data_IF_415903473492
#
_entry.id   IF_415903473492
#
_cell.length_a   1.000
_cell.length_b   1.000
_cell.length_c   1.000
_cell.angle_alpha   90.00
_cell.angle_beta   90.00
_cell.angle_gamma   90.00
#
_symmetry.space_group_name_H-M   'P 1'
#
loop_
_entity.id
_entity.type
_entity.pdbx_description
1 polymer ?
2 non-polymer ?
3 non-polymer ?
4 water ?
#
# COMPACT_ATOMS: atom_id res chain seq x y z
N UNK A 1 -24.27 9.53 12.99
CA UNK A 1 -24.16 8.28 13.71
C UNK A 1 -23.86 7.09 12.83
N UNK A 2 -24.12 5.88 13.35
CA UNK A 2 -23.78 4.66 12.62
C UNK A 2 -24.62 4.48 11.35
N UNK A 3 -25.84 5.01 11.33
CA UNK A 3 -26.65 4.89 10.12
C UNK A 3 -26.11 5.80 9.02
N UNK A 4 -25.55 6.96 9.40
CA UNK A 4 -24.92 7.80 8.38
C UNK A 4 -23.71 7.11 7.77
N UNK A 5 -22.91 6.41 8.59
CA UNK A 5 -21.74 5.70 8.07
C UNK A 5 -22.17 4.53 7.17
N UNK A 6 -23.23 3.82 7.55
CA UNK A 6 -23.70 2.73 6.69
C UNK A 6 -24.17 3.27 5.35
N UNK A 7 -24.79 4.46 5.33
CA UNK A 7 -25.19 5.06 4.06
C UNK A 7 -23.98 5.41 3.19
N UNK A 8 -22.90 5.92 3.80
CA UNK A 8 -21.67 6.16 3.06
C UNK A 8 -21.16 4.86 2.42
N UNK A 9 -21.11 3.79 3.22
CA UNK A 9 -20.66 2.50 2.69
C UNK A 9 -21.58 2.02 1.57
N UNK A 10 -22.89 2.18 1.73
CA UNK A 10 -23.81 1.78 0.66
C UNK A 10 -23.57 2.61 -0.60
N UNK A 11 -23.30 3.92 -0.46
CA UNK A 11 -23.05 4.73 -1.65
C UNK A 11 -21.76 4.33 -2.35
N UNK A 12 -20.72 3.99 -1.59
CA UNK A 12 -19.45 3.53 -2.18
C UNK A 12 -19.64 2.25 -2.97
N UNK A 13 -20.53 1.36 -2.52
CA UNK A 13 -20.81 0.14 -3.27
C UNK A 13 -21.32 0.43 -4.67
N UNK A 14 -21.97 1.58 -4.88
CA UNK A 14 -22.56 1.86 -6.18
C UNK A 14 -21.51 1.96 -7.29
N UNK A 15 -20.27 2.33 -6.96
CA UNK A 15 -19.23 2.40 -7.96
C UNK A 15 -18.47 1.08 -8.13
N UNK A 16 -19.00 -0.02 -7.61
CA UNK A 16 -18.31 -1.30 -7.66
C UNK A 16 -18.09 -1.75 -9.09
N UNK A 17 -19.12 -1.64 -9.93
CA UNK A 17 -19.00 -2.15 -11.28
C UNK A 17 -18.15 -1.25 -12.16
N UNK A 18 -18.08 0.04 -11.86
CA UNK A 18 -17.18 0.93 -12.59
C UNK A 18 -15.71 0.63 -12.25
N UNK A 19 -15.41 0.39 -10.98
CA UNK A 19 -14.05 0.05 -10.60
C UNK A 19 -13.62 -1.27 -11.24
N UNK A 20 -14.55 -2.21 -11.35
CA UNK A 20 -14.22 -3.49 -11.96
C UNK A 20 -13.85 -3.34 -13.43
N UNK A 21 -14.59 -2.51 -14.17
CA UNK A 21 -14.25 -2.28 -15.58
C UNK A 21 -12.88 -1.63 -15.71
N UNK A 22 -12.63 -0.58 -14.92
CA UNK A 22 -11.33 0.10 -14.97
C UNK A 22 -10.20 -0.86 -14.61
N UNK A 23 -10.41 -1.70 -13.59
CA UNK A 23 -9.39 -2.69 -13.24
C UNK A 23 -9.16 -3.68 -14.37
N UNK A 24 -10.23 -4.05 -15.09
CA UNK A 24 -10.06 -4.93 -16.24
C UNK A 24 -9.23 -4.30 -17.34
N UNK A 25 -9.41 -2.99 -17.55
CA UNK A 25 -8.58 -2.28 -18.51
C UNK A 25 -7.10 -2.33 -18.09
N UNK A 26 -6.83 -2.12 -16.80
CA UNK A 26 -5.46 -2.21 -16.31
C UNK A 26 -4.91 -3.62 -16.52
N UNK A 27 -5.70 -4.64 -16.16
CA UNK A 27 -5.25 -6.03 -16.31
C UNK A 27 -4.80 -6.33 -17.73
N UNK A 28 -5.57 -5.88 -18.72
CA UNK A 28 -5.21 -6.16 -20.11
C UNK A 28 -3.89 -5.51 -20.51
N UNK A 29 -3.65 -4.27 -20.05
CA UNK A 29 -2.42 -3.58 -20.37
C UNK A 29 -1.23 -4.25 -19.66
N UNK A 30 -1.39 -4.51 -18.36
CA UNK A 30 -0.33 -5.17 -17.59
C UNK A 30 0.04 -6.51 -18.21
N UNK A 31 -0.97 -7.30 -18.59
CA UNK A 31 -0.70 -8.61 -19.17
C UNK A 31 0.06 -8.51 -20.48
N UNK A 32 -0.23 -7.48 -21.27
CA UNK A 32 0.58 -7.23 -22.47
C UNK A 32 2.01 -6.89 -22.09
N UNK A 33 2.18 -5.98 -21.11
CA UNK A 33 3.52 -5.60 -20.68
C UNK A 33 4.27 -6.79 -20.12
N UNK A 34 3.59 -7.66 -19.39
CA UNK A 34 4.23 -8.85 -18.84
C UNK A 34 4.80 -9.72 -19.95
N UNK A 35 4.11 -9.81 -21.09
CA UNK A 35 4.60 -10.65 -22.19
C UNK A 35 5.94 -10.15 -22.71
N UNK A 36 6.01 -8.85 -23.02
CA UNK A 36 7.26 -8.30 -23.52
C UNK A 36 8.40 -8.47 -22.52
N UNK A 37 8.15 -8.08 -21.27
CA UNK A 37 9.22 -8.08 -20.28
C UNK A 37 9.89 -9.44 -20.16
N UNK A 38 9.12 -10.53 -20.27
CA UNK A 38 9.67 -11.86 -20.20
C UNK A 38 10.53 -12.22 -21.41
N UNK A 39 10.64 -11.33 -22.40
CA UNK A 39 11.56 -11.51 -23.52
C UNK A 39 12.94 -10.92 -23.26
N UNK A 40 13.02 -9.90 -22.42
CA UNK A 40 14.31 -9.35 -22.04
C UNK A 40 14.98 -10.26 -21.01
N UNK A 41 16.27 -10.51 -21.20
CA UNK A 41 16.98 -11.47 -20.37
C UNK A 41 17.00 -11.05 -18.91
N UNK A 42 17.12 -9.75 -18.64
CA UNK A 42 17.22 -9.29 -17.26
C UNK A 42 15.89 -9.42 -16.54
N UNK A 43 14.78 -9.40 -17.29
CA UNK A 43 13.45 -9.46 -16.69
C UNK A 43 12.74 -10.75 -17.03
N UNK A 44 13.50 -11.78 -17.46
CA UNK A 44 12.93 -13.05 -17.92
C UNK A 44 12.02 -13.70 -16.88
N UNK A 45 12.37 -13.59 -15.59
CA UNK A 45 11.59 -14.23 -14.56
C UNK A 45 10.69 -13.28 -13.81
N UNK A 46 10.13 -12.32 -14.52
CA UNK A 46 9.22 -11.34 -13.92
C UNK A 46 7.81 -11.90 -13.94
N UNK A 47 7.07 -11.60 -12.89
CA UNK A 47 5.67 -11.99 -12.83
C UNK A 47 4.93 -10.97 -11.98
N UNK A 48 3.61 -11.11 -11.97
CA UNK A 48 2.78 -10.21 -11.18
C UNK A 48 2.71 -10.69 -9.74
N UNK A 49 2.81 -9.76 -8.80
CA UNK A 49 2.66 -10.10 -7.39
C UNK A 49 1.20 -9.98 -6.98
N UNK A 50 0.73 -10.97 -6.22
CA UNK A 50 -0.62 -11.04 -5.66
C UNK A 50 -0.79 -9.97 -4.58
N UNK A 51 -1.33 -8.80 -4.96
CA UNK A 51 -1.42 -7.66 -4.04
C UNK A 51 -2.81 -7.02 -3.91
N UNK A 52 -3.75 -7.25 -4.83
CA UNK A 52 -5.00 -6.51 -4.84
C UNK A 52 -6.21 -7.45 -4.86
N UNK A 53 -7.38 -6.83 -4.80
CA UNK A 53 -8.64 -7.56 -4.77
C UNK A 53 -9.31 -7.65 -6.15
N UNK A 54 -8.56 -7.39 -7.21
CA UNK A 54 -9.07 -7.50 -8.58
C UNK A 54 -8.18 -8.44 -9.36
N UNK A 55 -8.79 -9.48 -9.95
CA UNK A 55 -8.11 -10.74 -10.22
C UNK A 55 -7.31 -11.09 -8.98
N UNK A 56 -6.01 -10.90 -9.05
CA UNK A 56 -5.14 -11.00 -7.89
C UNK A 56 -4.08 -9.91 -7.88
N UNK A 57 -4.02 -9.08 -8.93
CA UNK A 57 -2.83 -8.28 -9.20
C UNK A 57 -3.09 -6.79 -9.37
N UNK A 58 -4.34 -6.35 -9.46
CA UNK A 58 -4.67 -4.95 -9.63
C UNK A 58 -5.21 -4.43 -8.31
N UNK A 59 -4.50 -3.48 -7.71
CA UNK A 59 -4.76 -2.97 -6.37
C UNK A 59 -5.37 -1.57 -6.47
N UNK A 60 -6.59 -1.41 -5.95
CA UNK A 60 -7.23 -0.08 -5.89
C UNK A 60 -6.52 0.78 -4.85
N UNK A 61 -6.27 2.04 -5.21
CA UNK A 61 -5.56 2.94 -4.30
C UNK A 61 -6.34 4.22 -4.03
N UNK A 62 -7.12 4.66 -5.01
CA UNK A 62 -7.94 5.87 -4.96
C UNK A 62 -8.92 5.76 -6.12
N UNK A 63 -9.99 6.61 -6.18
CA UNK A 63 -11.10 6.37 -7.14
C UNK A 63 -10.73 5.86 -8.54
N UNK A 64 -9.75 6.45 -9.22
CA UNK A 64 -9.38 6.00 -10.55
C UNK A 64 -7.87 5.82 -10.68
N UNK A 65 -7.26 5.21 -9.67
CA UNK A 65 -5.82 5.01 -9.63
C UNK A 65 -5.51 3.63 -9.09
N UNK A 66 -4.73 2.86 -9.83
CA UNK A 66 -4.46 1.47 -9.49
C UNK A 66 -2.95 1.25 -9.31
N UNK A 67 -2.62 0.20 -8.57
CA UNK A 67 -1.25 -0.15 -8.25
C UNK A 67 -0.98 -1.58 -8.68
N UNK A 68 0.15 -1.79 -9.35
CA UNK A 68 0.54 -3.10 -9.84
C UNK A 68 2.02 -3.30 -9.53
N UNK A 69 2.37 -4.48 -9.02
CA UNK A 69 3.74 -4.79 -8.66
C UNK A 69 4.21 -5.97 -9.48
N UNK A 70 5.32 -5.79 -10.17
CA UNK A 70 6.01 -6.85 -10.87
C UNK A 70 7.11 -7.35 -9.95
N UNK A 71 7.09 -8.64 -9.65
CA UNK A 71 8.10 -9.24 -8.79
C UNK A 71 9.15 -9.91 -9.66
N UNK A 72 10.38 -9.96 -9.15
CA UNK A 72 11.51 -10.48 -9.92
C UNK A 72 12.30 -11.41 -9.01
N UNK A 73 12.27 -12.70 -9.30
CA UNK A 73 12.95 -13.66 -8.44
C UNK A 73 14.46 -13.48 -8.56
N UNK A 74 15.09 -13.16 -7.44
CA UNK A 74 16.50 -12.79 -7.41
C UNK A 74 17.15 -13.52 -6.24
N UNK A 75 18.00 -14.50 -6.49
CA UNK A 75 18.52 -15.35 -5.42
C UNK A 75 19.79 -14.81 -4.79
N UNK A 76 20.10 -15.35 -3.60
CA UNK A 76 21.37 -15.12 -2.93
C UNK A 76 21.61 -13.63 -2.65
N UNK A 77 20.55 -12.94 -2.22
CA UNK A 77 20.64 -11.50 -2.00
C UNK A 77 21.22 -11.24 -0.61
N UNK A 78 22.15 -10.29 -0.54
CA UNK A 78 22.76 -9.84 0.70
C UNK A 78 22.45 -8.35 0.87
N UNK A 79 21.91 -7.97 2.01
CA UNK A 79 21.50 -6.60 2.27
C UNK A 79 22.50 -5.90 3.18
N UNK A 80 22.71 -4.61 2.90
CA UNK A 80 23.53 -3.75 3.74
C UNK A 80 22.75 -2.46 3.96
N UNK A 81 22.47 -2.15 5.22
CA UNK A 81 21.64 -1.01 5.55
C UNK A 81 22.36 0.30 5.22
N UNK A 82 21.63 1.22 4.58
CA UNK A 82 22.10 2.58 4.34
C UNK A 82 21.88 3.38 5.61
N UNK A 83 22.94 3.46 6.42
CA UNK A 83 23.08 4.38 7.55
C UNK A 83 21.84 4.57 8.43
N UNK A 84 21.58 3.63 9.33
CA UNK A 84 20.58 3.76 10.39
C UNK A 84 19.19 4.19 9.92
N UNK A 85 18.91 4.10 8.61
CA UNK A 85 17.56 4.43 8.14
C UNK A 85 16.58 3.30 8.39
N UNK A 86 17.06 2.08 8.70
CA UNK A 86 16.23 0.92 8.97
C UNK A 86 15.41 0.49 7.76
N UNK A 87 14.96 1.46 6.95
CA UNK A 87 14.10 1.21 5.80
C UNK A 87 14.84 0.95 4.49
N UNK A 88 16.03 1.53 4.30
CA UNK A 88 16.69 1.53 3.01
C UNK A 88 17.99 0.72 3.06
N UNK A 89 18.27 0.01 1.96
CA UNK A 89 19.32 -0.99 1.92
C UNK A 89 20.03 -0.93 0.57
N UNK A 90 21.30 -1.33 0.57
CA UNK A 90 21.99 -1.74 -0.66
C UNK A 90 21.81 -3.24 -0.85
N UNK A 91 21.79 -3.66 -2.11
CA UNK A 91 21.55 -5.06 -2.49
C UNK A 91 22.85 -5.64 -3.03
N UNK A 92 23.31 -6.72 -2.41
CA UNK A 92 24.51 -7.46 -2.81
C UNK A 92 24.14 -8.87 -3.25
N UNK A 93 25.12 -9.56 -3.82
CA UNK A 93 24.99 -10.98 -4.15
C UNK A 93 26.17 -11.74 -3.56
N UNK A 94 25.89 -12.91 -3.01
CA UNK A 94 26.95 -13.75 -2.47
C UNK A 94 27.79 -14.38 -3.60
N UNK A 100 24.40 -14.58 -13.15
CA UNK A 100 23.00 -14.23 -12.92
C UNK A 100 22.56 -13.16 -13.94
N UNK A 101 21.24 -13.04 -14.17
CA UNK A 101 20.79 -12.13 -15.24
C UNK A 101 21.05 -10.66 -14.95
N UNK A 102 20.93 -10.25 -13.69
CA UNK A 102 21.13 -8.86 -13.29
C UNK A 102 22.61 -8.47 -13.23
N UNK A 103 23.49 -9.20 -13.92
CA UNK A 103 24.92 -8.89 -13.86
C UNK A 103 25.22 -7.52 -14.47
N UNK A 104 24.43 -7.09 -15.46
CA UNK A 104 24.69 -5.82 -16.13
C UNK A 104 24.53 -4.64 -15.18
N UNK A 105 23.69 -4.76 -14.18
CA UNK A 105 23.41 -3.65 -13.27
C UNK A 105 24.29 -3.65 -12.05
N UNK A 106 25.20 -4.62 -11.93
CA UNK A 106 26.13 -4.63 -10.81
C UNK A 106 27.19 -3.56 -11.00
N UNK A 107 27.41 -2.76 -9.96
CA UNK A 107 28.53 -1.82 -9.90
C UNK A 107 29.35 -2.21 -8.69
N UNK A 108 30.48 -2.86 -8.92
CA UNK A 108 31.15 -3.54 -7.82
C UNK A 108 30.35 -4.75 -7.42
N UNK A 109 30.21 -4.95 -6.11
CA UNK A 109 29.33 -6.01 -5.60
C UNK A 109 27.90 -5.55 -5.43
N UNK A 110 27.60 -4.28 -5.75
CA UNK A 110 26.31 -3.68 -5.43
C UNK A 110 25.42 -3.68 -6.67
N UNK A 111 24.12 -3.76 -6.43
CA UNK A 111 23.13 -3.76 -7.50
C UNK A 111 22.57 -2.36 -7.64
N UNK A 112 22.69 -1.78 -8.83
CA UNK A 112 22.24 -0.41 -9.06
C UNK A 112 20.74 -0.37 -9.33
N UNK A 113 19.99 0.24 -8.42
CA UNK A 113 18.54 0.36 -8.62
C UNK A 113 18.22 1.32 -9.76
N UNK A 114 19.03 2.36 -9.96
CA UNK A 114 18.70 3.33 -10.99
C UNK A 114 18.95 2.76 -12.39
N UNK A 115 20.00 1.95 -12.55
CA UNK A 115 20.25 1.32 -13.84
C UNK A 115 19.19 0.25 -14.15
N UNK A 116 18.84 -0.57 -13.16
CA UNK A 116 17.77 -1.55 -13.38
C UNK A 116 16.45 -0.85 -13.66
N UNK A 117 16.17 0.23 -12.94
CA UNK A 117 14.94 0.98 -13.15
C UNK A 117 14.95 1.70 -14.49
N UNK A 118 16.13 2.15 -14.95
CA UNK A 118 16.22 2.87 -16.21
C UNK A 118 15.86 1.97 -17.40
N UNK A 119 16.32 0.72 -17.39
CA UNK A 119 15.97 -0.20 -18.48
C UNK A 119 14.50 -0.60 -18.42
N UNK A 120 13.99 -0.83 -17.20
CA UNK A 120 12.57 -1.16 -17.02
C UNK A 120 11.68 -0.13 -17.70
N UNK A 121 11.90 1.15 -17.40
CA UNK A 121 11.12 2.22 -18.02
C UNK A 121 11.19 2.16 -19.54
N UNK A 122 12.40 2.01 -20.11
CA UNK A 122 12.56 2.01 -21.55
C UNK A 122 11.67 0.97 -22.21
N UNK A 123 11.68 -0.26 -21.68
CA UNK A 123 10.93 -1.35 -22.29
C UNK A 123 9.44 -1.04 -22.26
N UNK A 124 8.95 -0.54 -21.13
CA UNK A 124 7.53 -0.21 -21.01
C UNK A 124 7.17 0.96 -21.92
N UNK A 125 8.05 1.97 -22.00
CA UNK A 125 7.79 3.12 -22.87
C UNK A 125 7.82 2.70 -24.34
N UNK A 126 8.71 1.76 -24.67
CA UNK A 126 8.71 1.18 -26.00
C UNK A 126 7.38 0.50 -26.31
N UNK A 127 6.97 -0.42 -25.44
CA UNK A 127 5.81 -1.27 -25.72
C UNK A 127 4.49 -0.55 -25.55
N UNK A 128 4.45 0.55 -24.80
CA UNK A 128 3.20 1.32 -24.68
C UNK A 128 2.81 1.89 -26.03
N UNK A 129 3.79 2.36 -26.80
CA UNK A 129 3.49 2.96 -28.09
C UNK A 129 3.17 1.91 -29.14
N UNK A 130 3.81 0.74 -29.07
CA UNK A 130 3.79 -0.22 -30.17
C UNK A 130 2.36 -0.62 -30.55
N UNK A 131 1.58 -1.08 -29.58
CA UNK A 131 0.24 -1.59 -29.84
C UNK A 131 -0.77 -0.69 -29.15
N UNK A 132 -1.65 -0.07 -29.93
CA UNK A 132 -2.66 0.85 -29.42
C UNK A 132 -4.01 0.47 -30.04
N UNK A 133 -4.63 -0.56 -29.48
CA UNK A 133 -6.07 -0.73 -29.55
C UNK A 133 -6.74 -0.10 -28.35
N UNK A 134 -5.98 0.69 -27.58
CA UNK A 134 -6.39 1.41 -26.39
C UNK A 134 -5.53 2.67 -26.31
N UNK A 135 -6.11 3.74 -25.78
CA UNK A 135 -5.36 4.98 -25.56
C UNK A 135 -4.49 4.81 -24.32
N UNK A 136 -3.19 4.58 -24.51
CA UNK A 136 -2.26 4.40 -23.39
C UNK A 136 -1.11 5.41 -23.51
N UNK A 137 -0.88 6.17 -22.45
CA UNK A 137 0.19 7.15 -22.39
C UNK A 137 1.09 6.79 -21.20
N UNK A 138 2.04 7.66 -20.89
CA UNK A 138 3.05 7.33 -19.88
C UNK A 138 3.57 8.58 -19.20
N UNK A 139 3.42 8.65 -17.88
CA UNK A 139 3.91 9.74 -17.05
C UNK A 139 5.06 9.25 -16.19
N UNK A 140 5.81 10.21 -15.66
CA UNK A 140 6.81 9.94 -14.63
C UNK A 140 6.37 10.68 -13.37
N UNK A 141 5.83 9.93 -12.42
CA UNK A 141 5.52 10.51 -11.12
C UNK A 141 6.80 10.98 -10.44
N UNK A 142 6.64 11.92 -9.50
CA UNK A 142 7.80 12.53 -8.88
C UNK A 142 8.68 11.51 -8.16
N UNK A 143 8.09 10.72 -7.26
CA UNK A 143 8.86 9.75 -6.51
C UNK A 143 9.07 8.46 -7.31
N UNK A 144 10.31 7.97 -7.31
CA UNK A 144 10.65 6.77 -8.07
C UNK A 144 10.09 5.48 -7.51
N UNK A 145 9.49 5.53 -6.32
CA UNK A 145 8.89 4.32 -5.76
C UNK A 145 7.75 3.79 -6.62
N UNK A 146 6.80 4.61 -7.12
CA UNK A 146 5.97 4.16 -8.26
C UNK A 146 6.74 4.33 -9.56
N UNK A 147 7.41 3.25 -9.98
CA UNK A 147 8.38 3.33 -11.07
C UNK A 147 7.81 4.01 -12.30
N UNK A 148 6.71 3.49 -12.84
CA UNK A 148 6.10 3.99 -14.06
C UNK A 148 4.63 4.25 -13.80
N UNK A 149 4.09 5.33 -14.37
CA UNK A 149 2.67 5.61 -14.32
C UNK A 149 2.12 5.67 -15.74
N UNK A 150 1.05 4.91 -15.99
CA UNK A 150 0.35 4.88 -17.27
C UNK A 150 -1.02 5.51 -17.13
N UNK A 151 -1.50 6.12 -18.20
CA UNK A 151 -2.82 6.73 -18.25
C UNK A 151 -3.62 6.07 -19.36
N UNK A 152 -4.69 5.35 -18.98
CA UNK A 152 -5.52 4.58 -19.89
C UNK A 152 -6.83 5.33 -20.11
N UNK A 153 -7.23 5.48 -21.37
CA UNK A 153 -8.49 6.13 -21.76
C UNK A 153 -8.60 7.55 -21.20
N UNK A 154 -7.46 8.18 -20.88
CA UNK A 154 -7.39 9.51 -20.31
C UNK A 154 -8.18 9.63 -19.01
N UNK A 155 -8.46 8.51 -18.33
CA UNK A 155 -9.05 8.53 -17.00
C UNK A 155 -8.20 7.71 -16.03
N UNK A 156 -8.01 6.45 -16.38
CA UNK A 156 -7.44 5.47 -15.47
C UNK A 156 -5.93 5.61 -15.44
N UNK A 157 -5.36 5.70 -14.24
CA UNK A 157 -3.93 5.75 -14.04
C UNK A 157 -3.48 4.55 -13.21
N UNK A 158 -2.38 3.93 -13.62
CA UNK A 158 -1.83 2.77 -12.93
C UNK A 158 -0.37 3.01 -12.63
N UNK A 159 0.02 2.80 -11.37
CA UNK A 159 1.41 2.80 -10.97
C UNK A 159 1.96 1.39 -11.05
N UNK A 160 3.07 1.22 -11.77
CA UNK A 160 3.72 -0.07 -11.93
C UNK A 160 5.04 -0.02 -11.16
N UNK A 161 5.24 -0.98 -10.25
CA UNK A 161 6.44 -1.03 -9.41
C UNK A 161 7.20 -2.32 -9.64
N UNK A 162 8.49 -2.21 -9.91
CA UNK A 162 9.36 -3.37 -9.97
C UNK A 162 9.88 -3.68 -8.56
N UNK A 163 9.84 -4.96 -8.18
CA UNK A 163 10.28 -5.36 -6.85
C UNK A 163 11.10 -6.63 -6.95
N UNK A 164 12.25 -6.65 -6.26
CA UNK A 164 13.02 -7.86 -6.13
C UNK A 164 12.39 -8.75 -5.08
N UNK A 165 12.30 -10.05 -5.35
CA UNK A 165 11.80 -11.00 -4.38
C UNK A 165 12.96 -11.65 -3.64
N UNK A 166 12.96 -11.57 -2.32
CA UNK A 166 13.97 -12.27 -1.52
C UNK A 166 13.29 -13.35 -0.71
N UNK A 167 13.78 -14.58 -0.83
CA UNK A 167 13.28 -15.68 -0.02
C UNK A 167 14.03 -15.83 1.30
N UNK A 168 14.91 -14.88 1.64
CA UNK A 168 15.67 -14.94 2.88
C UNK A 168 14.83 -14.50 4.07
N UNK A 169 15.31 -14.83 5.27
CA UNK A 169 14.71 -14.34 6.50
C UNK A 169 14.60 -12.81 6.48
N UNK A 170 13.54 -12.30 7.11
CA UNK A 170 13.30 -10.86 7.07
C UNK A 170 14.44 -10.13 7.77
N UNK A 171 14.74 -8.90 7.34
CA UNK A 171 15.82 -8.14 7.97
C UNK A 171 15.56 -7.85 9.44
N UNK A 172 16.67 -7.69 10.18
CA UNK A 172 16.61 -7.52 11.62
C UNK A 172 15.80 -6.31 12.04
N UNK A 173 15.74 -5.29 11.18
CA UNK A 173 14.92 -4.11 11.51
C UNK A 173 13.45 -4.45 11.66
N UNK A 174 12.99 -5.58 11.10
CA UNK A 174 11.60 -5.97 11.23
C UNK A 174 11.33 -6.88 12.43
N UNK A 175 12.37 -7.22 13.21
CA UNK A 175 12.25 -8.21 14.28
C UNK A 175 11.12 -7.87 15.25
N UNK A 176 10.98 -6.59 15.61
CA UNK A 176 9.94 -6.15 16.54
C UNK A 176 8.66 -5.67 15.84
N UNK A 177 8.58 -5.76 14.51
CA UNK A 177 7.41 -5.33 13.78
C UNK A 177 6.40 -6.45 13.59
N UNK A 178 5.34 -6.16 12.83
CA UNK A 178 4.24 -7.09 12.60
C UNK A 178 3.73 -7.63 13.94
N UNK A 179 3.33 -6.71 14.82
CA UNK A 179 2.92 -7.03 16.19
C UNK A 179 1.48 -7.54 16.17
N UNK A 180 1.30 -8.77 15.71
CA UNK A 180 -0.03 -9.35 15.51
C UNK A 180 -0.29 -10.52 16.45
N UNK A 181 0.64 -10.80 17.39
CA UNK A 181 0.55 -12.03 18.17
C UNK A 181 -0.73 -12.11 19.00
N UNK A 182 -1.16 -11.00 19.62
CA UNK A 182 -2.39 -11.03 20.44
C UNK A 182 -3.67 -11.04 19.62
N UNK A 183 -3.59 -10.70 18.34
CA UNK A 183 -4.73 -10.57 17.44
C UNK A 183 -4.84 -11.80 16.53
N UNK A 184 -3.84 -12.01 15.69
CA UNK A 184 -3.87 -13.07 14.69
C UNK A 184 -3.13 -14.33 15.10
N UNK A 185 -2.36 -14.28 16.21
CA UNK A 185 -1.62 -15.36 16.91
C UNK A 185 -0.13 -15.38 16.55
N UNK A 186 0.66 -15.98 17.46
CA UNK A 186 2.09 -16.20 17.21
C UNK A 186 2.32 -17.18 16.07
N UNK A 187 1.47 -18.21 15.98
CA UNK A 187 1.55 -19.15 14.87
C UNK A 187 1.43 -18.42 13.53
N UNK A 188 0.47 -17.51 13.40
CA UNK A 188 0.30 -16.79 12.14
C UNK A 188 1.47 -15.85 11.91
N UNK A 189 1.97 -15.20 12.97
CA UNK A 189 3.12 -14.31 12.79
C UNK A 189 4.33 -15.10 12.26
N UNK A 190 4.58 -16.29 12.81
CA UNK A 190 5.68 -17.12 12.31
C UNK A 190 5.46 -17.52 10.86
N UNK A 191 4.24 -17.96 10.51
CA UNK A 191 3.96 -18.31 9.12
C UNK A 191 4.26 -17.16 8.18
N UNK A 192 3.74 -15.97 8.50
CA UNK A 192 3.87 -14.83 7.59
C UNK A 192 5.33 -14.48 7.36
N UNK A 193 6.14 -14.54 8.43
CA UNK A 193 7.55 -14.18 8.33
C UNK A 193 8.36 -15.22 7.57
N UNK A 194 7.81 -16.40 7.32
CA UNK A 194 8.46 -17.36 6.44
C UNK A 194 8.26 -17.04 4.97
N UNK A 195 7.33 -16.16 4.65
CA UNK A 195 7.09 -15.77 3.26
C UNK A 195 8.24 -14.90 2.76
N UNK A 196 8.36 -14.72 1.45
CA UNK A 196 9.37 -13.80 0.92
C UNK A 196 9.12 -12.39 1.39
N UNK A 197 10.13 -11.55 1.22
CA UNK A 197 9.90 -10.12 1.30
C UNK A 197 10.40 -9.50 0.00
N UNK A 198 10.05 -8.23 -0.21
CA UNK A 198 10.23 -7.55 -1.47
C UNK A 198 11.04 -6.28 -1.27
N UNK A 199 11.75 -5.89 -2.33
CA UNK A 199 12.62 -4.71 -2.33
C UNK A 199 12.29 -3.88 -3.56
N UNK A 200 11.93 -2.61 -3.33
CA UNK A 200 11.54 -1.72 -4.41
C UNK A 200 12.54 -0.57 -4.45
N UNK A 201 12.84 -0.02 -5.60
CA UNK A 201 13.85 1.05 -5.67
C UNK A 201 13.28 2.41 -5.33
N UNK A 202 13.41 2.83 -4.07
CA UNK A 202 13.07 4.20 -3.69
C UNK A 202 14.32 4.91 -3.19
N UNK A 203 14.37 6.22 -3.42
CA UNK A 203 15.47 7.04 -2.92
C UNK A 203 15.10 7.71 -1.61
N UNK A 212 21.03 8.14 -3.62
CA UNK A 212 21.87 6.97 -3.82
C UNK A 212 21.11 5.85 -4.51
N UNK A 213 21.73 4.68 -4.60
CA UNK A 213 21.10 3.49 -5.22
C UNK A 213 20.56 2.55 -4.15
N UNK A 214 19.66 3.09 -3.34
CA UNK A 214 19.06 2.34 -2.25
C UNK A 214 17.74 1.70 -2.67
N UNK A 215 17.36 0.67 -1.91
CA UNK A 215 16.11 -0.06 -2.06
C UNK A 215 15.37 -0.01 -0.73
N UNK A 216 14.05 0.04 -0.80
CA UNK A 216 13.19 0.02 0.38
C UNK A 216 12.45 -1.31 0.46
N UNK A 217 12.20 -1.80 1.67
CA UNK A 217 11.44 -3.02 1.84
C UNK A 217 9.96 -2.80 1.50
N UNK A 218 9.30 -3.87 1.06
CA UNK A 218 7.88 -3.82 0.71
C UNK A 218 7.19 -5.07 1.19
N UNK A 219 5.99 -4.91 1.76
CA UNK A 219 5.24 -6.03 2.32
C UNK A 219 3.80 -6.02 1.82
N UNK A 220 3.61 -5.60 0.56
CA UNK A 220 2.28 -5.51 -0.03
C UNK A 220 1.54 -6.84 0.04
N UNK A 221 2.24 -7.95 -0.15
CA UNK A 221 1.58 -9.25 -0.09
C UNK A 221 1.09 -9.56 1.32
N UNK A 222 1.76 -9.05 2.35
CA UNK A 222 1.32 -9.33 3.72
C UNK A 222 0.09 -8.50 4.05
N UNK A 223 0.03 -7.25 3.57
CA UNK A 223 -1.15 -6.43 3.77
C UNK A 223 -2.40 -7.12 3.25
N UNK A 224 -2.34 -7.64 2.02
CA UNK A 224 -3.49 -8.32 1.46
C UNK A 224 -3.90 -9.52 2.30
N UNK A 225 -2.92 -10.30 2.76
CA UNK A 225 -3.18 -11.49 3.55
C UNK A 225 -3.90 -11.16 4.86
N UNK A 226 -3.44 -10.13 5.58
CA UNK A 226 -4.03 -9.82 6.87
C UNK A 226 -5.31 -9.00 6.76
N UNK A 227 -5.61 -8.45 5.58
CA UNK A 227 -6.89 -7.78 5.35
C UNK A 227 -7.99 -8.78 5.03
N UNK A 228 -7.65 -9.80 4.25
CA UNK A 228 -8.58 -10.84 3.81
C UNK A 228 -8.67 -12.04 4.75
N UNK A 229 -7.86 -12.07 5.80
CA UNK A 229 -7.87 -13.15 6.80
C UNK A 229 -7.61 -12.45 8.13
N UNK A 230 -8.60 -11.67 8.57
CA UNK A 230 -8.40 -10.54 9.47
C UNK A 230 -8.95 -10.76 10.87
N UNK A 231 -9.62 -11.86 11.14
CA UNK A 231 -10.21 -12.05 12.45
C UNK A 231 -9.32 -12.82 13.39
N UNK A 232 -9.60 -12.68 14.68
CA UNK A 232 -9.07 -13.64 15.64
C UNK A 232 -9.68 -15.01 15.37
N UNK A 233 -10.99 -15.06 15.16
CA UNK A 233 -11.61 -16.30 14.69
C UNK A 233 -11.22 -16.58 13.24
N UNK A 234 -10.83 -17.82 12.98
CA UNK A 234 -10.54 -18.21 11.59
C UNK A 234 -11.78 -18.09 10.70
N UNK A 235 -13.00 -18.20 11.25
CA UNK A 235 -14.22 -18.05 10.46
C UNK A 235 -14.84 -16.65 10.56
N UNK A 236 -14.08 -15.62 11.00
CA UNK A 236 -14.56 -14.24 10.95
C UNK A 236 -15.07 -13.91 9.54
N UNK A 237 -16.28 -13.34 9.45
CA UNK A 237 -16.94 -12.98 8.19
C UNK A 237 -17.24 -14.18 7.26
N UNK A 238 -17.13 -15.44 7.72
CA UNK A 238 -17.57 -16.56 6.88
C UNK A 238 -18.97 -17.04 7.19
N UNK A 239 -19.66 -16.40 8.14
CA UNK A 239 -21.02 -16.83 8.43
C UNK A 239 -21.75 -15.64 9.06
N UNK A 240 -23.09 -15.77 9.17
CA UNK A 240 -23.88 -14.64 9.64
C UNK A 240 -23.64 -14.32 11.11
N UNK A 241 -23.13 -15.25 11.90
CA UNK A 241 -22.89 -14.99 13.32
C UNK A 241 -21.58 -14.24 13.58
N UNK A 242 -20.67 -14.17 12.59
CA UNK A 242 -19.37 -13.57 12.82
C UNK A 242 -19.11 -12.51 11.78
N UNK A 243 -19.96 -11.49 11.74
CA UNK A 243 -19.80 -10.38 10.81
C UNK A 243 -19.15 -9.20 11.54
N UNK A 244 -17.91 -8.88 11.19
CA UNK A 244 -17.23 -7.74 11.81
C UNK A 244 -17.17 -6.56 10.83
N UNK A 245 -16.74 -5.40 11.33
CA UNK A 245 -16.68 -4.20 10.50
C UNK A 245 -15.25 -3.72 10.24
N UNK A 246 -14.26 -4.61 10.31
CA UNK A 246 -12.86 -4.18 10.12
C UNK A 246 -12.66 -3.61 8.72
N UNK A 247 -13.09 -4.33 7.68
CA UNK A 247 -12.88 -3.82 6.32
C UNK A 247 -13.64 -2.51 6.10
N UNK A 248 -14.85 -2.41 6.64
CA UNK A 248 -15.63 -1.19 6.45
C UNK A 248 -14.99 -0.02 7.18
N UNK A 249 -14.37 -0.25 8.33
CA UNK A 249 -13.69 0.85 9.00
C UNK A 249 -12.51 1.36 8.19
N UNK A 250 -11.74 0.45 7.59
CA UNK A 250 -10.64 0.88 6.73
C UNK A 250 -11.16 1.66 5.52
N UNK A 251 -12.26 1.20 4.92
CA UNK A 251 -12.85 1.92 3.78
C UNK A 251 -13.29 3.33 4.17
N UNK A 252 -13.95 3.44 5.33
CA UNK A 252 -14.39 4.76 5.78
C UNK A 252 -13.21 5.70 6.08
N UNK A 253 -12.13 5.15 6.66
CA UNK A 253 -10.96 5.97 6.93
C UNK A 253 -10.33 6.48 5.63
N UNK A 254 -10.17 5.60 4.63
CA UNK A 254 -9.60 6.04 3.36
C UNK A 254 -10.47 7.09 2.69
N UNK A 255 -11.78 6.92 2.76
CA UNK A 255 -12.71 7.82 2.11
C UNK A 255 -12.75 9.17 2.84
N UNK A 256 -12.63 9.14 4.17
CA UNK A 256 -12.51 10.38 4.93
C UNK A 256 -11.34 11.20 4.44
N UNK A 257 -10.16 10.58 4.34
CA UNK A 257 -8.99 11.31 3.85
C UNK A 257 -9.20 11.78 2.41
N UNK A 258 -9.75 10.92 1.54
CA UNK A 258 -9.98 11.33 0.17
C UNK A 258 -10.88 12.56 0.11
N UNK A 259 -11.97 12.54 0.88
CA UNK A 259 -12.91 13.65 0.81
C UNK A 259 -12.28 14.92 1.35
N UNK A 260 -11.48 14.82 2.41
CA UNK A 260 -10.84 16.03 2.93
C UNK A 260 -9.86 16.60 1.91
N UNK A 261 -9.08 15.72 1.25
CA UNK A 261 -8.11 16.17 0.26
C UNK A 261 -8.79 16.85 -0.92
N UNK A 262 -9.98 16.39 -1.29
CA UNK A 262 -10.69 16.96 -2.42
C UNK A 262 -11.09 18.41 -2.18
N UNK A 263 -11.12 18.86 -0.92
CA UNK A 263 -11.44 20.25 -0.61
C UNK A 263 -10.27 21.18 -0.84
N UNK A 264 -9.07 20.66 -1.11
CA UNK A 264 -7.91 21.51 -1.32
C UNK A 264 -7.21 21.14 -2.62
N UNK A 265 -7.97 21.14 -3.72
CA UNK A 265 -7.39 20.79 -5.01
C UNK A 265 -6.40 21.84 -5.47
N UNK A 266 -6.70 23.12 -5.21
CA UNK A 266 -5.85 24.20 -5.70
C UNK A 266 -4.54 24.26 -4.92
N UNK A 267 -4.63 24.28 -3.58
CA UNK A 267 -3.47 24.46 -2.73
C UNK A 267 -2.74 23.16 -2.44
N UNK A 268 -3.49 22.04 -2.41
CA UNK A 268 -2.93 20.72 -2.13
C UNK A 268 -2.32 20.66 -0.73
N UNK A 269 -3.04 21.26 0.23
CA UNK A 269 -2.56 21.36 1.62
C UNK A 269 -2.34 20.00 2.29
N UNK A 270 -3.05 18.95 1.84
CA UNK A 270 -2.92 17.64 2.45
C UNK A 270 -2.21 16.66 1.52
N UNK A 271 -1.45 17.19 0.57
CA UNK A 271 -0.86 16.37 -0.49
C UNK A 271 0.05 15.28 0.07
N UNK A 272 0.71 15.53 1.21
CA UNK A 272 1.66 14.57 1.78
C UNK A 272 1.00 13.35 2.43
N UNK A 273 -0.31 13.32 2.57
CA UNK A 273 -1.02 12.24 3.25
C UNK A 273 -1.62 11.30 2.23
N UNK A 274 -1.59 10.01 2.53
CA UNK A 274 -1.99 8.98 1.58
C UNK A 274 -2.68 7.85 2.30
N UNK A 275 -3.34 6.98 1.52
CA UNK A 275 -4.00 5.83 2.10
C UNK A 275 -3.00 4.91 2.79
N UNK A 276 -1.72 4.98 2.40
CA UNK A 276 -0.69 4.22 3.12
C UNK A 276 -0.62 4.63 4.60
N UNK A 277 -0.75 5.93 4.90
CA UNK A 277 -0.77 6.39 6.29
C UNK A 277 -2.00 5.88 7.02
N UNK A 278 -3.17 6.01 6.38
CA UNK A 278 -4.45 5.52 6.92
C UNK A 278 -4.38 4.02 7.20
N UNK A 279 -3.90 3.24 6.23
CA UNK A 279 -3.81 1.79 6.41
C UNK A 279 -2.92 1.45 7.61
N UNK A 280 -1.78 2.14 7.73
CA UNK A 280 -0.85 1.85 8.83
C UNK A 280 -1.54 2.06 10.17
N UNK A 281 -2.23 3.20 10.32
CA UNK A 281 -2.91 3.49 11.59
C UNK A 281 -4.01 2.47 11.86
N UNK A 282 -4.75 2.08 10.82
CA UNK A 282 -5.83 1.11 10.99
C UNK A 282 -5.29 -0.24 11.50
N UNK A 283 -4.18 -0.73 10.92
CA UNK A 283 -3.63 -2.00 11.41
C UNK A 283 -3.06 -1.89 12.82
N UNK A 284 -2.53 -0.73 13.22
CA UNK A 284 -2.22 -0.53 14.64
C UNK A 284 -3.48 -0.62 15.51
N UNK A 285 -4.61 -0.13 15.02
CA UNK A 285 -5.82 -0.25 15.82
C UNK A 285 -6.29 -1.71 15.89
N UNK A 286 -6.05 -2.51 14.85
CA UNK A 286 -6.37 -3.92 14.96
C UNK A 286 -5.49 -4.60 16.01
N UNK A 287 -4.20 -4.25 16.06
CA UNK A 287 -3.33 -4.72 17.13
C UNK A 287 -3.88 -4.36 18.50
N UNK A 288 -4.32 -3.11 18.68
CA UNK A 288 -4.76 -2.61 19.97
C UNK A 288 -6.09 -3.22 20.40
N UNK A 289 -6.93 -3.59 19.42
CA UNK A 289 -8.27 -4.15 19.64
C UNK A 289 -8.31 -5.53 18.98
N UNK A 290 -7.73 -6.55 19.63
CA UNK A 290 -7.50 -7.85 18.95
C UNK A 290 -8.74 -8.73 18.85
N UNK A 291 -9.77 -8.48 19.65
CA UNK A 291 -10.94 -9.37 19.75
C UNK A 291 -11.96 -9.06 18.65
N UNK A 292 -12.55 -10.12 18.06
CA UNK A 292 -13.60 -9.87 17.06
C UNK A 292 -14.78 -9.15 17.69
N UNK A 293 -14.99 -9.33 18.99
CA UNK A 293 -16.09 -8.66 19.68
C UNK A 293 -15.89 -7.15 19.79
N UNK A 294 -14.68 -6.66 19.58
CA UNK A 294 -14.39 -5.22 19.47
C UNK A 294 -14.63 -4.65 18.09
N UNK A 295 -15.11 -5.46 17.15
CA UNK A 295 -15.36 -5.06 15.77
C UNK A 295 -16.70 -5.56 15.28
N UNK A 296 -17.65 -5.76 16.20
CA UNK A 296 -19.00 -6.18 15.82
C UNK A 296 -19.59 -5.20 14.81
N UNK A 297 -20.17 -5.74 13.73
CA UNK A 297 -20.77 -4.88 12.71
C UNK A 297 -21.74 -3.88 13.30
N UNK A 298 -22.47 -4.28 14.34
CA UNK A 298 -23.46 -3.40 14.93
C UNK A 298 -22.81 -2.22 15.66
N UNK A 299 -21.50 -2.27 15.89
CA UNK A 299 -20.78 -1.22 16.57
C UNK A 299 -19.98 -0.37 15.62
N UNK A 300 -20.37 -0.35 14.34
CA UNK A 300 -19.67 0.41 13.31
C UNK A 300 -19.27 1.80 13.79
N UNK A 301 -20.21 2.55 14.39
CA UNK A 301 -19.89 3.90 14.81
C UNK A 301 -18.76 3.98 15.84
N UNK A 302 -18.79 3.09 16.84
CA UNK A 302 -17.74 3.10 17.85
C UNK A 302 -16.40 2.66 17.27
N UNK A 303 -16.42 1.64 16.41
CA UNK A 303 -15.19 1.15 15.80
C UNK A 303 -14.54 2.21 14.91
N UNK A 304 -15.35 2.92 14.12
CA UNK A 304 -14.82 4.00 13.30
C UNK A 304 -14.22 5.10 14.16
N UNK A 305 -14.91 5.45 15.25
CA UNK A 305 -14.35 6.40 16.21
C UNK A 305 -13.00 5.93 16.76
N UNK A 306 -12.88 4.64 17.10
CA UNK A 306 -11.59 4.10 17.56
C UNK A 306 -10.49 4.38 16.54
N UNK A 307 -10.79 4.18 15.25
CA UNK A 307 -9.79 4.38 14.21
C UNK A 307 -9.45 5.85 14.06
N UNK A 308 -10.47 6.72 14.07
CA UNK A 308 -10.24 8.14 13.92
C UNK A 308 -9.48 8.69 15.12
N UNK A 309 -9.85 8.24 16.31
CA UNK A 309 -9.19 8.73 17.54
C UNK A 309 -7.71 8.36 17.56
N UNK A 310 -7.37 7.15 17.11
CA UNK A 310 -5.95 6.75 17.09
C UNK A 310 -5.18 7.55 16.04
N UNK A 311 -5.76 7.73 14.86
CA UNK A 311 -5.14 8.59 13.85
C UNK A 311 -4.87 9.98 14.38
N UNK A 312 -5.86 10.60 15.03
CA UNK A 312 -5.66 11.89 15.68
C UNK A 312 -4.51 11.85 16.66
N UNK A 313 -4.39 10.78 17.43
CA UNK A 313 -3.30 10.70 18.39
C UNK A 313 -1.96 10.68 17.67
N UNK A 314 -1.86 9.88 16.59
CA UNK A 314 -0.64 9.86 15.80
C UNK A 314 -0.29 11.25 15.27
N UNK A 315 -1.29 12.00 14.79
CA UNK A 315 -1.03 13.34 14.30
C UNK A 315 -0.50 14.24 15.41
N UNK A 316 -1.13 14.18 16.59
CA UNK A 316 -0.77 15.10 17.67
C UNK A 316 0.58 14.73 18.30
N UNK A 317 0.87 13.45 18.43
CA UNK A 317 2.18 13.07 18.93
C UNK A 317 3.23 13.10 17.83
N UNK A 318 2.83 13.44 16.60
CA UNK A 318 3.74 13.50 15.46
C UNK A 318 4.50 12.19 15.31
N UNK A 319 3.79 11.06 15.45
CA UNK A 319 4.43 9.75 15.38
C UNK A 319 3.45 8.71 14.82
N UNK A 320 3.82 8.08 13.70
CA UNK A 320 3.07 6.94 13.16
C UNK A 320 4.11 5.89 12.75
N UNK A 321 4.22 4.83 13.55
CA UNK A 321 5.26 3.83 13.34
C UNK A 321 4.90 3.00 12.12
N UNK A 322 5.87 2.79 11.24
CA UNK A 322 5.72 1.76 10.23
C UNK A 322 5.34 0.43 10.88
N UNK A 323 4.38 -0.28 10.26
CA UNK A 323 3.83 -1.52 10.83
C UNK A 323 4.88 -2.63 10.93
N UNK A 324 5.87 -2.61 10.04
CA UNK A 324 6.89 -3.65 9.99
C UNK A 324 8.22 -3.24 10.59
N UNK A 325 8.58 -1.96 10.51
CA UNK A 325 9.83 -1.45 11.05
C UNK A 325 9.46 -0.35 12.03
N UNK A 326 9.27 -0.66 13.32
CA UNK A 326 8.68 0.33 14.22
C UNK A 326 9.54 1.57 14.45
N UNK A 327 10.86 1.47 14.30
CA UNK A 327 11.71 2.65 14.46
C UNK A 327 11.57 3.65 13.31
N UNK A 328 10.89 3.30 12.22
CA UNK A 328 10.64 4.23 11.12
C UNK A 328 9.35 4.99 11.38
N UNK A 329 9.46 6.30 11.57
CA UNK A 329 8.31 7.15 11.88
C UNK A 329 7.82 7.81 10.60
N UNK A 330 6.62 7.42 10.15
CA UNK A 330 6.02 8.00 8.94
C UNK A 330 5.71 9.48 9.10
N UNK A 331 5.46 9.95 10.34
CA UNK A 331 5.07 11.33 10.60
C UNK A 331 6.21 12.22 11.10
N UNK A 332 7.47 11.81 10.96
CA UNK A 332 8.57 12.71 11.33
C UNK A 332 8.56 13.95 10.46
N UNK A 333 9.00 15.07 11.03
CA UNK A 333 8.93 16.34 10.32
C UNK A 333 9.86 16.39 9.13
N UNK A 334 10.89 15.54 9.12
CA UNK A 334 11.64 15.28 7.90
C UNK A 334 10.71 14.89 6.75
N UNK A 335 9.71 14.07 7.03
CA UNK A 335 8.83 13.56 5.97
C UNK A 335 7.55 14.38 5.79
N UNK A 336 6.91 14.77 6.89
CA UNK A 336 5.69 15.56 6.82
C UNK A 336 5.86 16.75 7.74
N UNK A 337 5.80 17.94 7.14
CA UNK A 337 5.83 19.23 7.81
C UNK A 337 4.93 19.25 9.05
N UNK A 338 5.41 19.92 10.11
CA UNK A 338 4.62 20.07 11.34
C UNK A 338 3.31 20.80 11.07
N UNK A 339 3.34 21.85 10.26
CA UNK A 339 2.11 22.60 9.98
C UNK A 339 1.10 21.76 9.19
N UNK A 340 1.57 20.84 8.34
CA UNK A 340 0.64 19.97 7.64
C UNK A 340 -0.08 19.06 8.63
N UNK A 341 0.65 18.55 9.63
CA UNK A 341 0.03 17.65 10.59
C UNK A 341 -0.97 18.39 11.46
N UNK A 342 -0.66 19.64 11.82
CA UNK A 342 -1.59 20.47 12.59
C UNK A 342 -2.84 20.78 11.79
N UNK A 343 -2.67 21.09 10.49
CA UNK A 343 -3.82 21.40 9.65
C UNK A 343 -4.77 20.19 9.57
N UNK A 344 -4.23 19.02 9.25
CA UNK A 344 -5.07 17.83 9.19
C UNK A 344 -5.65 17.47 10.56
N UNK A 345 -4.90 17.68 11.65
CA UNK A 345 -5.47 17.45 12.98
C UNK A 345 -6.72 18.30 13.17
N UNK A 346 -6.62 19.60 12.85
CA UNK A 346 -7.76 20.50 12.99
C UNK A 346 -8.96 20.06 12.16
N UNK A 347 -8.73 19.67 10.90
CA UNK A 347 -9.82 19.19 10.04
C UNK A 347 -10.50 17.94 10.63
N UNK A 348 -9.71 16.94 11.00
CA UNK A 348 -10.31 15.68 11.46
C UNK A 348 -11.00 15.88 12.81
N UNK A 349 -10.37 16.64 13.71
CA UNK A 349 -10.95 16.88 15.02
C UNK A 349 -12.32 17.55 14.89
N UNK A 350 -12.45 18.49 13.96
CA UNK A 350 -13.74 19.11 13.72
C UNK A 350 -14.74 18.07 13.22
N UNK A 351 -14.32 17.21 12.30
CA UNK A 351 -15.26 16.25 11.72
C UNK A 351 -15.75 15.27 12.79
N UNK A 352 -14.83 14.78 13.62
CA UNK A 352 -15.23 13.84 14.67
C UNK A 352 -16.21 14.48 15.65
N UNK A 353 -15.92 15.71 16.09
CA UNK A 353 -16.74 16.34 17.12
C UNK A 353 -18.13 16.69 16.64
N UNK A 354 -18.39 16.64 15.35
CA UNK A 354 -19.69 17.05 14.80
C UNK A 354 -20.32 15.95 13.94
N UNK A 355 -19.93 14.70 14.17
CA UNK A 355 -20.54 13.54 13.50
C UNK A 355 -20.25 13.51 12.00
N UNK A 356 -19.08 13.99 11.60
CA UNK A 356 -18.56 13.94 10.23
C UNK A 356 -19.52 14.59 9.24
N UNK A 357 -19.69 15.92 9.29
CA UNK A 357 -20.47 16.61 8.24
C UNK A 357 -19.94 16.39 6.83
N UNK A 358 -18.65 16.11 6.70
CA UNK A 358 -18.06 15.84 5.38
C UNK A 358 -18.84 14.73 4.66
N UNK A 359 -19.47 13.83 5.41
CA UNK A 359 -20.24 12.70 4.90
C UNK A 359 -21.71 13.03 4.63
N UNK A 360 -22.13 14.28 4.84
CA UNK A 360 -23.53 14.65 4.67
C UNK A 360 -23.90 14.73 3.20
N UNK A 361 -25.16 14.40 2.92
CA UNK A 361 -25.77 14.57 1.60
C UNK A 361 -26.63 15.83 1.55
X LIG B 1 5.77 2.18 1.70
X LIG B 1 4.93 2.66 0.72
X LIG B 1 5.64 4.80 1.05
X LIG B 1 6.40 -1.55 4.07
X LIG B 1 3.29 -2.42 2.89
X LIG B 1 2.09 -2.14 3.61
X LIG B 1 2.09 -1.47 4.80
X LIG B 1 4.45 -1.34 4.74
X LIG B 1 0.88 -1.13 5.62
X LIG B 1 0.63 -2.05 6.81
X LIG B 1 0.28 -3.49 6.44
X LIG B 1 8.41 0.75 4.79
X LIG B 1 6.50 4.41 2.06
X LIG B 1 8.47 -0.73 5.12
X LIG B 1 7.58 1.24 3.78
X LIG B 1 7.50 2.59 3.47
X LIG B 1 8.30 3.47 4.17
X LIG B 1 9.14 3.03 5.16
X LIG B 1 9.20 1.68 5.46
X LIG B 1 6.58 3.07 2.41
X LIG B 1 4.85 3.96 0.38
X LIG B 1 7.76 -1.44 4.08
X LIG B 1 5.72 -2.13 3.09
X LIG B 1 4.44 -1.97 3.56
X LIG B 1 3.29 -1.08 5.37
X LIG B 1 5.68 -1.03 5.11
X LIG B 1 3.39 -2.99 1.80
X LIG B 1 10.25 1.17 6.73
X LIG C 1 -14.43 -10.24 9.89
#
# INVERSE_FOLDING_TARGET
GASKLRAVLEKLKLSRDDISTAAGMVKGVVDHLLLRLKCDSAFRGVGLLNTGSYYEHVKISAPNEFDVMFKLEVPRIQLEEYSNTRAYYFVKFKRNPKENPLSQFLEGEILSASKMLSKFRKIIKEEINDIKDTDVIMKRKRGGSPAVTLLISEKISVDITLALESKSSWPASTQEGLRIQNWLSAKVRKQLRLKPFYLVPKHAKEGNGFQEETWRLSFSHIEKEILNNHGKSKTCCENKEEKCCRKDCLKLMKYLLEQLKERFKDKKHLDKFSSYHVKTAFFHVCTQNPQDSQWDRKDLGLCFDNCVTYFLQCLRTEKLENYFIPEFNLFSSNLIDKRSKEFLTKQIEYERNNEFPVFDEF
YOB C10 C11 C13 C16 C19 C21 C22 C24 C26 C27 C28 C1 C14 C2 C3 C4 C5 C6 C7 C9 N12 N15 N17 N18 N23 N25 O20 CL8
ZN ZN
#
